data_IF_089563451521
#
_entry.id   IF_089563451521
#
_cell.length_a   1.000
_cell.length_b   1.000
_cell.length_c   1.000
_cell.angle_alpha   90.00
_cell.angle_beta   90.00
_cell.angle_gamma   90.00
#
_symmetry.space_group_name_H-M   'P 1'
#
loop_
_entity.id
_entity.type
_entity.pdbx_description
1 polymer ?
#
# COMPACT_ATOMS: atom_id res chain seq x y z
N UNK A 1 12.83 8.41 -4.91
CA UNK A 1 13.27 7.09 -5.04
C UNK A 1 13.50 6.18 -6.24
N UNK A 2 14.29 5.36 -6.31
CA UNK A 2 14.57 4.29 -7.48
C UNK A 2 13.74 3.20 -7.33
N UNK A 3 13.44 2.26 -7.94
CA UNK A 3 12.69 1.23 -7.89
C UNK A 3 13.49 0.08 -7.04
N UNK A 4 14.23 0.06 -6.06
CA UNK A 4 14.84 -0.57 -5.25
C UNK A 4 14.70 -0.18 -3.96
N UNK A 5 14.76 1.58 -3.82
CA UNK A 5 14.07 1.77 -2.30
C UNK A 5 13.04 1.89 -2.47
N UNK A 6 12.18 1.91 -3.45
CA UNK A 6 10.77 1.73 -3.60
C UNK A 6 10.19 0.46 -2.27
N UNK A 7 10.33 -0.94 -3.35
CA UNK A 7 10.54 -2.12 -3.13
C UNK A 7 11.46 -2.52 -1.63
N UNK A 8 12.34 -1.44 -1.06
CA UNK A 8 12.92 -2.20 0.18
C UNK A 8 11.80 -1.80 0.98
N UNK A 9 11.20 -0.64 0.95
CA UNK A 9 10.01 0.36 1.78
C UNK A 9 8.92 -0.41 1.68
N UNK A 10 8.03 -1.33 0.69
CA UNK A 10 6.92 -2.04 -0.09
C UNK A 10 7.37 -3.32 1.42
N UNK A 11 8.45 -3.90 1.48
CA UNK A 11 8.63 -5.19 1.62
C UNK A 11 9.08 -5.18 3.17
N UNK A 12 9.42 -3.77 3.85
CA UNK A 12 9.59 -3.64 4.92
C UNK A 12 8.31 -3.61 5.88
N UNK A 13 6.97 -3.24 5.06
CA UNK A 13 5.66 -3.45 6.20
C UNK A 13 5.12 -4.68 6.51
N UNK A 14 5.27 -4.72 7.88
CA UNK A 14 4.89 -6.13 8.30
C UNK A 14 3.14 -7.05 8.25
N UNK A 15 3.20 -7.47 6.69
CA UNK A 15 1.86 -7.13 6.31
C UNK A 15 2.11 -8.78 5.35
N UNK A 16 1.16 -10.08 6.01
CA UNK A 16 0.90 -11.39 5.53
C UNK A 16 -0.33 -11.81 5.12
N UNK A 17 -0.43 -12.83 4.66
CA UNK A 17 -1.57 -13.36 4.74
C UNK A 17 -2.60 -13.54 5.66
N UNK A 18 -3.70 -12.61 5.89
CA UNK A 18 -4.00 -13.02 7.31
C UNK A 18 -4.24 -11.78 8.41
N UNK A 19 -2.98 -10.49 8.26
CA UNK A 19 -3.30 -9.44 8.65
C UNK A 19 -3.93 -8.32 8.13
N UNK A 20 -3.60 -7.10 8.78
CA UNK A 20 -4.71 -5.61 8.04
C UNK A 20 -3.68 -5.76 7.15
N UNK A 21 -3.76 -4.58 6.29
CA UNK A 21 -2.98 -4.56 5.25
C UNK A 21 -2.64 -2.89 4.81
N UNK A 22 -3.65 -2.27 6.00
CA UNK A 22 -3.54 -0.48 5.84
C UNK A 22 -2.85 0.32 5.76
N UNK A 23 -1.36 -0.17 6.42
CA UNK A 23 -0.77 0.47 6.34
C UNK A 23 0.56 0.69 5.29
N UNK A 24 0.48 -0.32 4.29
CA UNK A 24 0.96 -0.76 3.00
C UNK A 24 0.55 -0.02 2.01
N UNK A 25 -0.97 0.38 1.99
CA UNK A 25 -1.81 0.78 0.99
C UNK A 25 -1.70 1.92 1.38
N UNK A 26 -1.58 2.73 2.37
CA UNK A 26 -1.90 3.99 2.41
C UNK A 26 -0.73 4.88 2.10
N UNK A 27 0.73 3.68 2.61
CA UNK A 27 1.86 4.35 1.85
C UNK A 27 2.01 4.31 0.19
N UNK A 28 0.93 3.44 -0.54
CA UNK A 28 1.03 3.39 -1.79
C UNK A 28 0.27 4.46 -1.98
N UNK A 29 -0.78 4.96 -1.82
CA UNK A 29 -1.55 5.48 -2.44
C UNK A 29 -1.01 6.83 -1.97
N UNK A 30 -0.67 7.49 -0.89
CA UNK A 30 0.07 8.61 -0.64
C UNK A 30 1.12 8.65 -1.85
N UNK A 31 2.35 7.74 -2.33
CA UNK A 31 3.36 7.88 -2.90
C UNK A 31 2.70 7.82 -4.22
N UNK A 32 1.98 7.77 -4.82
CA UNK A 32 0.72 7.37 -6.11
C UNK A 32 0.42 8.80 -6.60
N UNK A 33 -0.20 9.19 -5.51
CA UNK A 33 -1.16 10.66 -5.62
C UNK A 33 -0.05 11.98 -5.57
N UNK A 34 1.47 12.12 -4.74
CA UNK A 34 2.06 12.88 -4.79
C UNK A 34 2.80 12.27 -6.54
N UNK A 35 3.12 11.79 -6.82
CA UNK A 35 3.40 11.41 -8.27
C UNK A 35 2.30 11.83 -9.22
N UNK A 36 1.19 12.71 -9.01
CA UNK A 36 -0.06 12.48 -9.59
C UNK A 36 -0.74 11.88 -9.94
N UNK A 37 -1.03 10.77 -9.69
CA UNK A 37 -1.88 9.86 -10.24
C UNK A 37 -3.37 10.14 -9.51
N UNK A 38 -4.26 9.75 -9.76
CA UNK A 38 -5.55 9.46 -9.06
C UNK A 38 -5.40 8.21 -8.56
N UNK A 39 -6.07 7.98 -7.60
CA UNK A 39 -5.79 6.61 -6.88
C UNK A 39 -7.11 6.48 -5.72
N UNK A 40 -8.09 5.39 -6.24
CA UNK A 40 -8.90 5.02 -5.07
C UNK A 40 -8.87 4.10 -4.38
N UNK A 41 -8.68 3.71 -3.11
CA UNK A 41 -8.26 2.33 -2.05
C UNK A 41 -10.35 1.78 -2.08
N UNK A 42 -10.10 0.54 -2.85
CA UNK A 42 -10.89 -0.84 -2.43
C UNK A 42 -10.98 -1.39 -1.52
N UNK A 43 -11.82 -1.03 -0.46
CA UNK A 43 -11.99 -2.49 0.72
C UNK A 43 -12.16 -3.28 0.12
N UNK A 44 -11.61 -4.30 0.81
CA UNK A 44 -11.53 -5.85 0.63
C UNK A 44 -12.96 -6.38 1.31
N UNK A 45 -13.73 -7.25 1.22
CA UNK A 45 -14.63 -8.08 2.09
C UNK A 45 -14.56 -8.25 3.44
N UNK A 46 -13.45 -8.50 3.94
CA UNK A 46 -12.88 -8.58 5.38
C UNK A 46 -12.56 -7.54 5.86
N UNK A 47 -13.17 -6.60 5.44
CA UNK A 47 -13.17 -5.07 6.30
C UNK A 47 -11.80 -4.54 7.25
N UNK A 48 -10.88 -5.27 7.16
CA UNK A 48 -9.52 -4.98 7.76
C UNK A 48 -8.33 -4.87 6.21
N UNK A 49 -8.72 -5.04 5.12
CA UNK A 49 -7.70 -5.69 3.74
C UNK A 49 -8.00 -4.61 2.63
N UNK A 50 -7.68 -4.25 1.76
CA UNK A 50 -8.01 -3.11 0.84
C UNK A 50 -7.47 -4.25 -0.53
N UNK A 51 -7.49 -4.42 -2.12
CA UNK A 51 -6.96 -4.33 -2.79
C UNK A 51 -6.20 -3.74 -4.04
#
# INVERSE_FOLDING_TARGET
MNVEEILATLIAFPSVMGTPNGAIVDWIRDYSQAAGAEVTVLPGPEGDRSN
#
